data_IF_313023694981
#
_entry.id   IF_313023694981
#
_cell.length_a   1.000
_cell.length_b   1.000
_cell.length_c   1.000
_cell.angle_alpha   90.00
_cell.angle_beta   90.00
_cell.angle_gamma   90.00
#
_symmetry.space_group_name_H-M   'P 1'
#
loop_
_entity.id
_entity.type
_entity.pdbx_description
1 polymer ?
#
# COMPACT_ATOMS: atom_id res chain seq x y z
N UNK A 1 -9.26 15.72 -17.39
CA UNK A 1 -8.57 14.73 -16.75
C UNK A 1 -9.90 13.91 -17.15
N UNK A 2 -9.51 12.64 -16.76
CA UNK A 2 -10.55 11.27 -16.83
C UNK A 2 -9.61 10.84 -15.83
N UNK A 3 -10.94 9.58 -15.49
CA UNK A 3 -10.50 8.73 -14.12
C UNK A 3 -11.45 7.47 -14.42
N UNK A 4 -10.54 6.16 -14.89
CA UNK A 4 -10.81 4.96 -15.03
C UNK A 4 -10.60 4.46 -13.52
N UNK A 5 -11.55 3.43 -13.28
CA UNK A 5 -11.69 2.47 -12.04
C UNK A 5 -11.69 1.26 -12.85
N UNK A 6 -10.45 0.86 -12.85
CA UNK A 6 -10.47 -0.64 -12.63
C UNK A 6 -11.51 -1.49 -11.38
N UNK A 7 -11.59 -2.93 -11.44
CA UNK A 7 -12.12 -3.76 -10.58
C UNK A 7 -11.89 -4.22 -9.38
N UNK A 8 -10.81 -3.75 -8.98
CA UNK A 8 -9.77 -4.33 -7.83
C UNK A 8 -10.68 -3.76 -6.63
N UNK A 9 -10.35 -2.09 -6.89
CA UNK A 9 -10.88 -1.33 -5.59
C UNK A 9 -11.74 0.02 -6.26
N UNK A 10 -12.96 -0.46 -6.68
CA UNK A 10 -13.78 0.64 -7.31
C UNK A 10 -14.08 1.55 -5.96
N UNK A 11 -14.49 1.58 -4.77
CA UNK A 11 -14.50 2.49 -3.65
C UNK A 11 -13.44 3.12 -3.36
N UNK A 12 -11.98 2.46 -3.42
CA UNK A 12 -11.08 4.21 -3.55
C UNK A 12 -11.25 5.07 -4.70
N UNK A 13 -11.58 4.28 -5.78
CA UNK A 13 -11.48 5.03 -7.25
C UNK A 13 -13.07 6.27 -7.16
N UNK A 14 -13.74 5.76 -6.76
CA UNK A 14 -14.91 6.40 -6.18
C UNK A 14 -15.29 7.86 -5.02
N UNK A 15 -14.14 7.26 -4.17
CA UNK A 15 -13.77 7.97 -3.26
C UNK A 15 -12.87 9.59 -3.49
N UNK A 16 -11.74 9.01 -4.32
CA UNK A 16 -10.97 10.01 -5.44
C UNK A 16 -11.69 10.71 -6.40
N UNK A 17 -12.44 10.17 -7.04
CA UNK A 17 -13.40 11.34 -7.90
C UNK A 17 -14.67 11.99 -7.34
N UNK A 18 -14.94 11.48 -6.01
CA UNK A 18 -15.55 12.90 -4.96
C UNK A 18 -14.73 13.92 -4.62
N UNK A 19 -13.49 13.46 -4.09
CA UNK A 19 -12.34 14.51 -3.87
C UNK A 19 -12.30 15.34 -4.85
N UNK A 20 -11.97 14.76 -6.30
CA UNK A 20 -11.68 15.84 -7.23
C UNK A 20 -12.70 16.32 -8.05
N UNK A 21 -14.31 16.21 -7.56
CA UNK A 21 -15.67 16.50 -7.97
C UNK A 21 -15.69 16.11 -9.78
N UNK A 22 -15.08 15.25 -10.00
CA UNK A 22 -14.79 14.82 -11.49
C UNK A 22 -15.17 13.38 -11.21
N UNK A 23 -16.35 12.86 -12.15
CA UNK A 23 -16.85 11.87 -12.47
C UNK A 23 -16.22 10.42 -13.20
N UNK A 24 -15.88 9.40 -12.56
CA UNK A 24 -15.62 8.33 -13.31
C UNK A 24 -16.08 8.03 -14.36
N UNK A 25 -15.34 8.01 -15.50
CA UNK A 25 -15.57 7.43 -16.64
C UNK A 25 -16.03 6.47 -17.42
N UNK A 26 -16.69 7.00 -17.99
CA UNK A 26 -17.59 5.69 -18.18
C UNK A 26 -16.97 4.25 -19.01
N UNK A 27 -16.64 2.91 -18.73
CA UNK A 27 -16.22 2.28 -18.98
C UNK A 27 -16.22 0.45 -18.88
N UNK A 28 -16.53 -0.36 -19.39
CA UNK A 28 -16.88 -1.49 -19.20
C UNK A 28 -15.92 -2.58 -18.91
N UNK A 29 -15.48 -3.10 -18.08
CA UNK A 29 -14.41 -4.08 -17.32
C UNK A 29 -14.91 -5.35 -16.79
N UNK A 30 -14.62 -6.13 -18.33
CA UNK A 30 -15.65 -7.56 -17.74
C UNK A 30 -14.83 -8.93 -18.04
N UNK A 31 -15.14 -9.59 -17.75
CA UNK A 31 -14.74 -11.13 -18.26
C UNK A 31 -15.44 -12.00 -19.28
N UNK A 32 -14.96 -12.43 -20.28
CA UNK A 32 -15.45 -13.39 -20.98
C UNK A 32 -15.63 -14.67 -19.94
N UNK A 33 -16.82 -15.90 -20.52
CA UNK A 33 -16.78 -17.27 -20.11
C UNK A 33 -15.10 -17.75 -19.87
N UNK A 34 -14.29 -18.22 -20.78
CA UNK A 34 -12.75 -18.78 -20.18
C UNK A 34 -12.00 -17.32 -19.38
N UNK A 35 -12.86 -16.33 -19.13
CA UNK A 35 -11.44 -15.71 -17.74
C UNK A 35 -11.00 -14.21 -18.69
N UNK A 36 -11.10 -14.58 -19.71
CA UNK A 36 -10.03 -13.11 -20.67
C UNK A 36 -10.78 -11.93 -19.97
N UNK A 37 -9.64 -10.90 -20.27
CA UNK A 37 -10.47 -9.94 -19.82
C UNK A 37 -10.44 -9.02 -21.10
N UNK A 38 -11.87 -7.89 -21.38
CA UNK A 38 -12.46 -7.46 -21.67
C UNK A 38 -12.56 -6.00 -21.00
N UNK A 39 -12.37 -4.67 -22.02
CA UNK A 39 -12.12 -3.14 -21.73
C UNK A 39 -12.88 -2.82 -22.94
N UNK A 40 -13.87 -1.84 -22.54
CA UNK A 40 -14.36 -0.90 -23.51
C UNK A 40 -14.79 0.19 -22.54
N UNK A 41 -13.96 1.33 -23.62
CA UNK A 41 -14.24 2.35 -22.92
C UNK A 41 -15.25 3.32 -23.64
N UNK A 42 -16.48 4.02 -23.29
CA UNK A 42 -17.93 4.19 -23.80
C UNK A 42 -17.42 6.05 -23.94
N UNK A 43 -16.41 6.58 -23.60
CA UNK A 43 -16.55 8.03 -23.46
C UNK A 43 -15.08 8.16 -24.76
N UNK A 44 -15.05 9.66 -25.44
CA UNK A 44 -13.81 10.07 -25.97
C UNK A 44 -12.86 10.36 -25.17
N UNK A 45 -11.72 9.67 -25.11
CA UNK A 45 -10.71 9.78 -24.17
C UNK A 45 -9.22 10.37 -25.18
N UNK A 46 -9.66 10.77 -26.52
CA UNK A 46 -8.77 11.35 -27.18
C UNK A 46 -8.04 12.69 -26.77
N UNK A 47 -6.56 12.86 -26.75
CA UNK A 47 -6.13 13.94 -25.91
C UNK A 47 -6.51 14.49 -24.83
N UNK A 48 -7.49 13.55 -24.01
CA UNK A 48 -7.03 13.61 -22.16
C UNK A 48 -6.01 13.00 -21.37
N UNK A 49 -5.75 13.51 -20.53
CA UNK A 49 -4.92 13.23 -19.46
C UNK A 49 -6.29 12.11 -19.06
N UNK A 50 -5.56 11.24 -18.63
CA UNK A 50 -6.27 9.60 -18.34
C UNK A 50 -5.59 9.02 -16.58
N UNK A 51 -6.38 8.96 -15.70
CA UNK A 51 -6.14 8.21 -14.50
C UNK A 51 -6.56 7.11 -14.62
N UNK A 52 -5.67 5.67 -14.08
CA UNK A 52 -6.50 4.51 -14.31
C UNK A 52 -5.99 4.14 -13.13
N UNK A 53 -7.45 3.70 -12.24
CA UNK A 53 -6.99 3.43 -10.60
C UNK A 53 -7.39 2.11 -10.34
N UNK A 54 -6.19 1.06 -10.55
CA UNK A 54 -6.01 -0.12 -10.16
C UNK A 54 -4.79 -0.59 -9.47
N UNK A 55 -5.74 -1.46 -8.24
CA UNK A 55 -4.54 -2.03 -7.52
C UNK A 55 -4.09 -3.46 -7.87
N UNK A 56 -2.97 -3.96 -8.10
CA UNK A 56 -2.27 -5.59 -8.48
C UNK A 56 -2.46 -6.28 -7.29
N UNK A 57 -3.21 -6.13 -6.30
CA UNK A 57 -4.03 -7.09 -5.25
C UNK A 57 -4.29 -7.97 -5.76
N UNK A 58 -4.49 -9.12 -4.76
CA UNK A 58 -5.17 -10.56 -5.19
C UNK A 58 -6.63 -10.15 -5.56
N UNK A 59 -6.60 -11.09 -6.92
CA UNK A 59 -5.79 -11.88 -7.29
C UNK A 59 -5.00 -11.13 -8.27
N UNK A 60 -4.10 -11.06 -8.15
CA UNK A 60 -2.97 -10.07 -8.55
C UNK A 60 -3.00 -10.38 -9.81
N UNK A 61 -2.69 -11.65 -10.48
CA UNK A 61 -2.65 -11.79 -12.30
C UNK A 61 -3.45 -10.97 -13.03
N UNK A 62 -5.06 -11.15 -12.63
CA UNK A 62 -6.13 -10.67 -13.06
C UNK A 62 -6.22 -9.37 -12.62
N UNK A 63 -5.92 -8.58 -12.06
CA UNK A 63 -5.51 -7.57 -11.98
C UNK A 63 -4.44 -6.53 -12.58
N UNK A 64 -3.41 -7.26 -12.75
CA UNK A 64 -2.48 -6.88 -13.51
C UNK A 64 -2.78 -6.83 -15.02
N UNK A 65 -3.27 -7.61 -15.42
CA UNK A 65 -3.75 -8.13 -16.75
C UNK A 65 -5.01 -7.03 -17.31
N UNK A 66 -5.72 -7.11 -16.12
CA UNK A 66 -6.72 -5.69 -16.67
C UNK A 66 -6.02 -4.47 -16.36
N UNK A 67 -5.28 -4.24 -15.83
CA UNK A 67 -4.52 -2.48 -15.60
C UNK A 67 -4.05 -3.02 -17.17
N UNK A 68 -3.09 -3.77 -17.70
CA UNK A 68 -2.50 -4.18 -19.39
C UNK A 68 -3.25 -3.66 -20.15
N UNK A 69 -4.70 -4.49 -19.75
CA UNK A 69 -5.66 -4.03 -21.32
C UNK A 69 -6.26 -2.94 -21.09
N UNK A 70 -6.52 -2.64 -20.17
CA UNK A 70 -7.21 -1.04 -20.33
C UNK A 70 -6.12 -0.06 -20.55
N UNK A 71 -4.91 0.03 -20.24
CA UNK A 71 -3.61 0.81 -20.77
C UNK A 71 -3.47 0.60 -22.32
N UNK A 72 -2.98 -0.43 -22.74
CA UNK A 72 -3.64 -0.41 -24.07
C UNK A 72 -4.54 0.13 -24.96
N UNK A 73 -6.31 -0.14 -24.34
CA UNK A 73 -7.04 0.52 -25.08
C UNK A 73 -6.82 1.80 -24.83
N UNK A 74 -6.64 2.74 -23.93
CA UNK A 74 -6.62 4.14 -23.81
C UNK A 74 -5.50 4.54 -24.85
N UNK A 75 -4.95 4.18 -25.01
CA UNK A 75 -3.07 4.19 -25.87
C UNK A 75 -3.77 4.03 -27.46
N UNK A 76 -5.02 3.08 -27.35
CA UNK A 76 -4.89 3.10 -28.97
C UNK A 76 -6.20 4.17 -28.81
N UNK A 77 -6.95 4.19 -27.90
CA UNK A 77 -8.02 5.80 -27.80
C UNK A 77 -7.38 6.80 -27.65
N UNK A 78 -5.89 7.06 -28.53
CA UNK A 78 -5.33 8.48 -28.42
C UNK A 78 -5.43 9.49 -27.07
N UNK A 79 -5.38 9.08 -26.14
CA UNK A 79 -5.15 9.48 -24.66
C UNK A 79 -3.77 10.14 -24.71
N UNK A 80 -3.61 11.45 -24.71
CA UNK A 80 -2.81 12.35 -24.54
C UNK A 80 -1.69 11.91 -23.10
N UNK A 81 -2.03 11.68 -22.05
CA UNK A 81 -1.42 11.12 -21.28
C UNK A 81 -1.77 9.77 -20.40
N UNK A 82 -1.30 8.97 -20.01
CA UNK A 82 -2.11 7.99 -18.91
C UNK A 82 -1.14 7.33 -17.68
N UNK A 83 -1.98 7.87 -16.64
CA UNK A 83 -1.16 7.89 -15.73
C UNK A 83 -1.52 6.32 -14.93
N UNK A 84 -1.13 5.69 -15.00
CA UNK A 84 -1.32 4.21 -14.06
C UNK A 84 -1.29 4.50 -12.20
N UNK A 85 -2.40 4.13 -12.23
CA UNK A 85 -2.15 5.06 -10.26
C UNK A 85 -2.85 3.48 -9.71
N UNK A 86 -1.20 2.63 -8.69
CA UNK A 86 -1.79 1.83 -8.52
C UNK A 86 -1.30 2.14 -7.07
N UNK A 87 -2.28 2.09 -6.06
CA UNK A 87 -2.35 1.84 -4.82
C UNK A 87 -1.91 1.14 -3.93
N UNK A 88 -1.56 -0.16 -4.67
CA UNK A 88 -0.88 -1.72 -3.69
C UNK A 88 -0.48 -2.12 -5.05
N UNK A 89 0.96 -1.93 -5.13
CA UNK A 89 2.26 -2.70 -6.14
C UNK A 89 2.33 -4.28 -5.78
N UNK A 90 1.68 -4.60 -6.63
CA UNK A 90 1.76 -6.45 -6.57
C UNK A 90 2.91 -6.76 -7.07
N UNK A 91 3.58 -7.86 -6.59
CA UNK A 91 5.09 -8.50 -6.64
C UNK A 91 6.41 -7.79 -6.20
N UNK A 92 5.87 -6.57 -5.44
CA UNK A 92 6.68 -5.81 -5.00
C UNK A 92 7.72 -6.29 -3.89
N UNK A 93 7.52 -7.04 -3.40
CA UNK A 93 8.61 -8.21 -2.73
C UNK A 93 9.35 -8.93 -3.19
N UNK A 94 9.57 -9.24 -4.97
CA UNK A 94 10.59 -9.52 -5.42
C UNK A 94 11.39 -9.05 -6.25
N UNK A 95 11.86 -7.40 -5.54
CA UNK A 95 12.70 -6.65 -5.98
C UNK A 95 14.01 -6.78 -6.20
N UNK A 96 14.41 -8.13 -5.76
CA UNK A 96 15.72 -8.66 -5.89
C UNK A 96 15.99 -9.99 -6.20
N UNK A 97 16.99 -10.46 -6.85
CA UNK A 97 17.03 -12.07 -6.29
C UNK A 97 17.05 -12.82 -4.98
N UNK A 98 16.39 -13.51 -4.81
CA UNK A 98 16.30 -14.05 -3.63
C UNK A 98 17.08 -15.69 -3.54
N UNK A 99 17.86 -15.98 -4.80
CA UNK A 99 18.56 -17.38 -5.02
C UNK A 99 19.37 -17.49 -6.45
N UNK A 100 19.96 -18.32 -6.72
CA UNK A 100 20.47 -18.42 -8.55
C UNK A 100 19.00 -18.48 -9.16
N UNK A 101 19.32 -18.28 -9.99
CA UNK A 101 17.78 -18.52 -11.30
C UNK A 101 16.19 -18.39 -10.46
N UNK A 102 16.35 -16.90 -9.54
CA UNK A 102 15.25 -16.56 -9.62
C UNK A 102 15.18 -15.43 -10.52
N UNK A 103 13.44 -14.95 -10.78
CA UNK A 103 13.72 -13.41 -11.40
C UNK A 103 13.44 -12.20 -10.64
N UNK A 104 13.31 -11.14 -11.13
CA UNK A 104 13.09 -9.81 -10.44
C UNK A 104 11.32 -9.56 -11.11
N UNK A 105 10.64 -9.90 -9.80
CA UNK A 105 9.21 -9.72 -11.16
C UNK A 105 8.94 -8.46 -10.61
N UNK A 106 9.06 -7.54 -10.15
CA UNK A 106 9.03 -6.22 -9.70
C UNK A 106 9.33 -5.18 -10.86
N UNK A 107 10.53 -5.77 -11.54
CA UNK A 107 11.03 -5.30 -12.74
C UNK A 107 10.09 -5.45 -13.46
N UNK A 108 9.72 -6.48 -14.24
CA UNK A 108 9.10 -7.65 -15.35
C UNK A 108 7.98 -6.85 -15.34
N UNK A 109 7.13 -6.53 -13.80
CA UNK A 109 5.78 -5.65 -13.97
C UNK A 109 6.06 -4.43 -14.41
N UNK A 110 7.38 -3.46 -14.25
CA UNK A 110 7.34 -2.14 -14.46
C UNK A 110 7.57 -2.41 -15.93
N UNK A 111 8.29 -3.23 -16.44
CA UNK A 111 8.38 -3.09 -18.15
C UNK A 111 6.96 -3.48 -18.49
N UNK A 112 6.33 -4.31 -18.38
CA UNK A 112 4.48 -4.66 -18.71
C UNK A 112 4.18 -3.60 -18.69
N UNK A 113 3.70 -2.75 -17.91
CA UNK A 113 2.91 -1.34 -17.34
C UNK A 113 3.42 -0.36 -18.36
N UNK A 114 4.88 -0.21 -18.84
CA UNK A 114 5.37 0.69 -19.43
C UNK A 114 4.72 0.62 -20.70
N UNK A 115 5.25 -0.77 -21.55
CA UNK A 115 4.82 -1.41 -22.35
C UNK A 115 3.32 -1.07 -22.59
N UNK A 116 2.84 -1.47 -22.29
CA UNK A 116 1.39 -1.51 -22.27
C UNK A 116 0.66 0.21 -22.62
N UNK A 117 1.39 0.82 -22.21
CA UNK A 117 1.12 2.16 -22.56
C UNK A 117 1.04 3.22 -21.22
N UNK A 118 1.67 3.07 -20.38
CA UNK A 118 2.13 3.89 -19.32
C UNK A 118 2.53 4.93 -19.47
N UNK A 119 2.43 6.58 -19.00
CA UNK A 119 3.62 7.62 -19.34
C UNK A 119 4.17 7.76 -17.85
N UNK A 120 3.02 7.24 -17.13
CA UNK A 120 3.59 8.03 -15.43
C UNK A 120 3.46 6.77 -14.90
N UNK A 121 3.72 6.42 -13.43
CA UNK A 121 3.23 5.83 -12.37
C UNK A 121 2.96 6.49 -10.85
N UNK A 122 2.00 6.32 -10.56
CA UNK A 122 1.77 7.17 -9.05
C UNK A 122 1.26 6.13 -8.47
N UNK A 123 1.94 6.00 -6.81
CA UNK A 123 1.48 4.56 -6.04
C UNK A 123 2.09 5.21 -4.35
N UNK A 124 1.96 4.08 -3.76
CA UNK A 124 1.70 4.51 -2.29
C UNK A 124 2.80 3.25 -1.40
N UNK A 125 3.73 4.12 -0.40
CA UNK A 125 4.73 2.95 -0.45
C UNK A 125 5.14 1.71 -0.47
N UNK A 126 5.45 1.60 -1.95
CA UNK A 126 6.77 0.94 -2.31
C UNK A 126 7.54 -0.15 -1.65
N UNK A 127 7.20 -1.07 -1.55
CA UNK A 127 8.44 -2.45 -0.38
C UNK A 127 9.58 -2.01 -0.04
N UNK A 128 10.02 -1.77 -1.46
CA UNK A 128 11.59 -1.33 -1.92
C UNK A 128 11.37 0.42 -2.16
N UNK A 129 12.04 1.23 -1.94
CA UNK A 129 12.44 2.51 -2.64
C UNK A 129 12.98 2.30 -4.11
N UNK A 130 13.89 1.88 -4.20
CA UNK A 130 15.07 1.57 -5.33
C UNK A 130 13.99 1.08 -6.97
N UNK A 131 12.23 0.47 -6.56
CA UNK A 131 11.51 -0.41 -7.23
C UNK A 131 10.71 1.01 -8.57
N UNK A 132 10.76 2.52 -7.88
CA UNK A 132 10.78 3.65 -8.83
C UNK A 132 12.18 3.55 -10.04
N UNK A 133 13.16 3.12 -9.78
CA UNK A 133 13.91 2.72 -10.64
C UNK A 133 13.86 1.89 -11.37
N UNK A 134 13.27 0.85 -11.15
CA UNK A 134 12.38 -0.06 -12.15
C UNK A 134 11.46 0.27 -13.62
N UNK A 135 11.05 1.41 -13.42
CA UNK A 135 10.29 2.64 -14.58
C UNK A 135 11.19 3.39 -14.99
N UNK A 136 11.48 3.25 -16.81
CA UNK A 136 12.01 4.68 -17.39
C UNK A 136 11.15 5.25 -17.36
N UNK A 137 9.74 5.35 -17.57
CA UNK A 137 8.69 6.62 -16.58
C UNK A 137 8.55 7.42 -15.62
N UNK A 138 8.19 8.24 -15.48
CA UNK A 138 8.48 9.27 -13.96
C UNK A 138 7.72 8.36 -12.90
N UNK A 139 8.05 7.98 -11.89
CA UNK A 139 7.35 7.33 -10.99
C UNK A 139 7.28 7.88 -9.92
N UNK A 140 5.69 8.58 -9.28
CA UNK A 140 5.82 9.16 -7.78
C UNK A 140 4.98 8.07 -6.88
N UNK A 141 6.21 7.80 -5.73
CA UNK A 141 5.71 6.96 -5.12
C UNK A 141 5.67 7.54 -3.71
N UNK A 142 3.96 8.02 -3.26
CA UNK A 142 3.36 8.75 -1.93
C UNK A 142 3.80 7.62 -1.05
N UNK A 143 3.88 8.42 0.35
CA UNK A 143 3.67 7.86 1.49
C UNK A 143 2.24 7.65 2.48
N UNK A 144 1.53 7.06 3.42
CA UNK A 144 1.24 7.07 4.14
C UNK A 144 1.06 7.63 6.01
N UNK A 145 2.49 8.07 6.00
CA UNK A 145 2.98 8.61 7.03
C UNK A 145 2.08 9.41 7.34
N UNK A 146 1.57 11.01 6.31
CA UNK A 146 0.92 11.86 6.71
C UNK A 146 -0.35 11.38 6.97
N UNK A 147 -0.85 10.41 6.65
CA UNK A 147 -2.41 9.92 6.93
C UNK A 147 -2.74 9.53 8.32
N UNK A 148 -1.71 8.57 8.18
CA UNK A 148 -1.44 8.04 9.80
C UNK A 148 -0.83 9.16 11.12
N UNK A 149 0.24 9.89 10.87
CA UNK A 149 0.10 10.43 11.92
C UNK A 149 -0.78 11.61 12.04
N UNK A 150 -1.86 11.77 11.27
CA UNK A 150 -2.96 12.77 11.94
C UNK A 150 -3.89 11.67 13.03
N UNK A 151 -4.28 10.67 12.53
CA UNK A 151 -4.84 9.39 13.06
C UNK A 151 -4.27 8.87 14.31
N UNK A 152 -2.86 9.01 14.41
CA UNK A 152 -2.44 8.74 15.81
C UNK A 152 -2.42 9.97 16.59
N UNK A 153 -2.03 11.31 16.09
CA UNK A 153 -2.19 12.15 17.28
C UNK A 153 -3.52 12.66 17.61
N UNK A 154 -4.69 11.83 16.85
CA UNK A 154 -5.86 12.29 17.41
C UNK A 154 -6.22 11.26 18.47
N UNK A 155 -5.74 10.30 17.89
CA UNK A 155 -5.67 8.68 19.13
C UNK A 155 -5.09 8.97 20.78
N UNK A 156 -3.80 9.56 20.44
CA UNK A 156 -2.75 9.27 21.27
C UNK A 156 -2.63 11.13 22.13
N UNK A 157 -3.38 11.40 23.06
CA UNK A 157 -3.57 13.13 23.23
C UNK A 157 -2.23 13.18 23.59
N UNK A 158 -1.67 12.39 24.54
CA UNK A 158 -0.56 12.21 25.66
C UNK A 158 0.39 11.30 25.81
N UNK A 159 1.47 10.89 25.40
CA UNK A 159 2.82 11.35 25.47
C UNK A 159 3.71 10.32 26.04
N UNK A 160 2.82 9.00 25.70
CA UNK A 160 4.10 7.80 25.98
C UNK A 160 4.27 6.61 25.10
N UNK A 161 4.31 7.46 24.07
CA UNK A 161 3.94 6.60 22.49
C UNK A 161 5.72 6.71 21.84
N UNK A 162 5.82 5.11 21.75
CA UNK A 162 6.91 4.79 21.24
C UNK A 162 6.68 4.36 19.96
N UNK A 163 7.29 4.73 18.88
CA UNK A 163 7.12 3.90 17.64
C UNK A 163 8.21 2.55 17.25
N UNK A 164 7.66 1.67 16.64
CA UNK A 164 8.08 0.47 17.02
C UNK A 164 8.43 -0.37 15.23
N UNK A 165 10.09 -0.52 15.14
CA UNK A 165 10.16 -1.42 13.79
C UNK A 165 10.26 -2.33 13.72
N UNK A 166 9.04 -3.64 13.21
CA UNK A 166 9.18 -4.49 13.70
C UNK A 166 10.25 -5.39 13.03
N UNK A 167 10.74 -4.79 12.02
CA UNK A 167 11.84 -5.77 11.52
C UNK A 167 13.00 -4.35 11.38
N UNK A 168 14.46 -5.17 11.23
CA UNK A 168 15.70 -3.90 10.65
C UNK A 168 15.34 -3.66 9.39
N UNK A 169 14.47 -4.02 8.19
CA UNK A 169 14.17 -3.36 6.97
C UNK A 169 13.25 -2.12 7.12
N UNK A 170 12.43 -1.97 8.06
CA UNK A 170 11.67 -1.25 8.43
C UNK A 170 12.27 0.11 9.02
N UNK A 171 13.25 -0.20 9.54
CA UNK A 171 13.68 1.14 10.15
C UNK A 171 13.58 2.42 10.01
N UNK A 172 13.95 2.74 8.39
CA UNK A 172 13.67 4.11 7.72
C UNK A 172 12.51 4.40 7.68
N UNK A 173 11.26 3.34 7.79
CA UNK A 173 9.76 4.38 8.15
C UNK A 173 9.76 4.52 8.91
N UNK A 174 9.80 3.76 10.37
CA UNK A 174 9.39 4.02 11.32
C UNK A 174 9.99 5.19 11.47
N UNK A 175 11.78 5.60 11.47
CA UNK A 175 12.01 6.96 11.87
C UNK A 175 11.55 7.69 11.26
N UNK A 176 11.43 7.85 9.75
CA UNK A 176 10.05 8.89 9.78
C UNK A 176 9.13 9.12 10.28
N UNK A 177 8.40 8.30 10.62
CA UNK A 177 6.71 8.43 11.19
C UNK A 177 7.68 9.11 12.80
N UNK A 178 8.36 8.10 13.97
CA UNK A 178 8.94 8.75 14.49
C UNK A 178 9.19 10.20 14.99
N UNK A 179 9.86 11.13 13.96
CA UNK A 179 10.16 12.35 14.23
C UNK A 179 9.07 12.82 13.74
N UNK A 180 8.31 12.59 12.63
CA UNK A 180 7.07 13.45 12.79
C UNK A 180 6.57 13.57 14.12
N UNK A 181 6.32 12.46 14.67
CA UNK A 181 5.38 12.74 16.00
C UNK A 181 6.38 13.20 17.01
N UNK A 182 7.78 13.44 16.80
CA UNK A 182 8.67 14.10 17.79
C UNK A 182 8.71 12.86 19.02
N UNK A 183 8.53 11.02 18.75
CA UNK A 183 8.81 10.42 19.72
C UNK A 183 9.77 9.46 19.53
N UNK A 184 9.94 8.23 20.40
CA UNK A 184 11.24 7.83 20.33
C UNK A 184 11.05 6.36 19.50
N UNK A 185 11.58 6.07 19.32
CA UNK A 185 12.01 4.77 18.04
C UNK A 185 12.37 3.33 19.39
N UNK A 186 11.69 2.37 18.59
CA UNK A 186 12.33 0.95 19.11
C UNK A 186 12.41 0.26 17.76
N UNK A 187 12.81 -1.12 18.06
CA UNK A 187 13.51 -2.03 16.79
C UNK A 187 13.38 -3.37 17.37
N UNK A 188 12.33 -4.21 16.49
CA UNK A 188 12.81 -5.35 17.01
C UNK A 188 14.04 -6.05 16.04
N UNK A 189 14.77 -6.79 16.49
CA UNK A 189 15.85 -7.72 15.90
C UNK A 189 15.50 -9.12 15.67
N UNK A 190 15.39 -9.92 14.92
CA UNK A 190 14.73 -11.20 14.82
C UNK A 190 15.83 -11.72 14.13
N UNK A 191 16.20 -12.76 15.24
CA UNK A 191 16.97 -13.55 15.19
C UNK A 191 16.88 -15.36 14.97
N UNK A 192 17.53 -16.27 13.95
CA UNK A 192 17.08 -17.37 14.17
C UNK A 192 18.62 -18.23 14.67
N UNK A 193 18.70 -18.61 15.56
CA UNK A 193 20.02 -18.85 16.23
C UNK A 193 20.14 -20.32 15.26
N UNK A 194 19.57 -21.29 14.79
CA UNK A 194 19.78 -22.47 13.91
C UNK A 194 18.34 -22.55 13.11
N UNK A 195 17.99 -23.33 12.29
CA UNK A 195 17.19 -24.06 11.50
C UNK A 195 16.57 -24.69 12.71
N UNK A 196 14.77 -24.98 12.14
CA UNK A 196 14.29 -25.55 13.49
C UNK A 196 14.10 -25.01 14.97
N UNK A 197 14.67 -23.96 15.57
CA UNK A 197 14.69 -23.32 16.67
C UNK A 197 14.08 -22.16 16.61
N UNK A 198 13.09 -21.73 17.98
CA UNK A 198 12.13 -20.55 17.50
C UNK A 198 12.92 -19.63 17.27
N UNK A 199 12.20 -18.33 16.71
CA UNK A 199 12.34 -16.88 16.72
C UNK A 199 12.54 -16.16 17.68
N UNK A 200 13.67 -15.88 18.49
CA UNK A 200 14.29 -14.95 19.22
C UNK A 200 14.00 -13.66 18.63
N UNK A 201 12.84 -12.90 19.41
CA UNK A 201 13.11 -11.42 19.19
C UNK A 201 13.90 -10.69 20.38
N UNK A 202 14.82 -9.66 20.02
CA UNK A 202 15.16 -8.94 20.78
C UNK A 202 14.83 -7.67 20.53
N UNK A 203 14.25 -6.88 21.73
CA UNK A 203 14.18 -5.77 21.66
C UNK A 203 14.87 -4.39 21.65
N UNK A 204 15.42 -3.60 20.97
CA UNK A 204 16.26 -2.37 20.78
C UNK A 204 15.68 -1.27 21.47
N UNK A 205 15.21 -1.04 22.67
CA UNK A 205 14.74 0.61 22.96
C UNK A 205 14.17 0.16 24.24
N UNK A 206 13.80 0.76 25.18
CA UNK A 206 12.57 0.33 26.02
C UNK A 206 11.12 0.58 26.15
N UNK A 207 10.07 -0.06 25.76
CA UNK A 207 9.10 -0.17 25.55
C UNK A 207 8.33 -0.18 26.94
N UNK A 208 8.52 -0.67 27.89
CA UNK A 208 8.16 -0.58 29.35
C UNK A 208 7.38 0.69 29.52
N UNK A 209 5.93 0.65 29.96
CA UNK A 209 4.90 1.56 30.20
C UNK A 209 4.73 2.41 29.09
N UNK A 210 4.90 1.98 28.07
CA UNK A 210 4.98 2.94 26.34
C UNK A 210 3.54 2.00 25.94
N UNK A 211 2.94 2.99 25.24
CA UNK A 211 1.98 2.21 24.20
C UNK A 211 2.43 2.42 22.55
N UNK A 212 3.24 1.00 22.34
CA UNK A 212 3.78 0.99 21.38
C UNK A 212 2.99 1.12 20.04
N UNK A 213 3.43 1.60 18.72
CA UNK A 213 2.82 1.38 17.75
C UNK A 213 3.92 1.00 16.03
N UNK A 214 3.64 -0.32 16.43
CA UNK A 214 4.41 -0.99 14.65
C UNK A 214 3.83 -0.15 13.45
N UNK A 215 5.08 0.07 12.83
CA UNK A 215 4.87 0.37 11.15
C UNK A 215 5.70 -0.22 10.50
N UNK A 216 4.80 -0.92 9.53
CA UNK A 216 4.94 -1.72 8.18
C UNK A 216 4.33 -1.00 7.10
N UNK A 217 4.85 -1.58 5.23
CA UNK A 217 4.52 -1.30 4.13
C UNK A 217 3.23 -2.19 4.08
N UNK A 218 3.59 -3.76 4.19
CA UNK A 218 2.28 -5.04 4.30
C UNK A 218 2.40 -5.41 5.82
N UNK A 219 1.10 -5.87 5.47
CA UNK A 219 0.92 -7.08 6.62
C UNK A 219 0.38 -8.10 5.68
N UNK A 220 0.99 -9.34 5.60
CA UNK A 220 0.39 -10.69 4.55
C UNK A 220 -0.52 -11.81 5.48
N UNK A 221 0.02 -12.62 5.64
CA UNK A 221 -0.10 -13.44 7.03
C UNK A 221 -0.25 -12.97 8.49
N UNK A 222 0.20 -12.06 8.73
CA UNK A 222 0.02 -11.78 9.72
C UNK A 222 0.85 -12.17 11.11
N UNK A 223 1.54 -12.90 11.13
CA UNK A 223 2.01 -14.09 12.02
C UNK A 223 3.38 -13.16 12.47
N UNK A 224 4.19 -12.90 11.65
CA UNK A 224 5.00 -11.43 12.65
C UNK A 224 4.39 -10.54 13.13
N UNK A 225 3.74 -10.10 12.31
CA UNK A 225 2.99 -8.72 13.62
C UNK A 225 2.79 -9.22 15.03
N UNK A 226 2.14 -10.56 15.36
CA UNK A 226 1.19 -11.27 15.74
C UNK A 226 2.49 -11.32 16.87
N UNK A 227 3.61 -12.25 16.60
CA UNK A 227 4.49 -12.25 17.34
C UNK A 227 5.68 -11.15 18.31
N UNK A 228 5.28 -10.16 17.15
CA UNK A 228 5.92 -8.92 17.15
C UNK A 228 5.07 -8.34 18.78
N UNK A 229 4.02 -8.31 18.52
CA UNK A 229 2.88 -7.59 19.56
C UNK A 229 3.08 -8.15 20.84
N UNK A 230 2.54 -9.74 20.49
CA UNK A 230 3.63 -10.92 22.00
C UNK A 230 4.82 -9.92 23.03
N UNK A 231 5.52 -9.81 21.69
CA UNK A 231 7.04 -9.41 22.40
C UNK A 231 6.98 -8.24 23.45
N UNK A 232 6.32 -7.32 22.33
CA UNK A 232 6.33 -6.10 23.17
C UNK A 232 5.38 -6.37 24.22
N UNK A 233 4.13 -6.48 24.24
CA UNK A 233 3.36 -7.08 25.51
C UNK A 233 4.44 -7.62 26.76
N UNK A 234 4.93 -8.88 26.63
CA UNK A 234 5.98 -9.67 27.44
C UNK A 234 6.79 -8.56 27.98
N UNK A 235 7.19 -7.98 27.35
CA UNK A 235 8.38 -6.63 27.90
C UNK A 235 7.71 -5.88 28.45
N UNK A 236 6.40 -5.26 29.05
CA UNK A 236 5.76 -4.46 29.56
C UNK A 236 5.14 -3.30 28.52
N UNK A 237 4.85 -3.64 27.43
CA UNK A 237 3.67 -2.45 26.82
C UNK A 237 2.79 -2.25 26.82
N UNK A 238 2.02 -1.07 27.54
CA UNK A 238 0.87 -1.00 28.02
C UNK A 238 -0.22 -1.11 26.79
N UNK A 239 0.60 -1.08 25.55
CA UNK A 239 -0.94 -1.42 24.81
C UNK A 239 0.01 -1.04 23.24
N UNK A 240 -0.22 -2.09 22.43
CA UNK A 240 0.30 -2.69 21.06
C UNK A 240 -0.51 -1.73 19.86
N UNK A 241 -0.32 -1.02 19.10
CA UNK A 241 -0.93 -1.14 17.88
C UNK A 241 -0.33 -1.00 16.54
N UNK A 242 -0.54 -1.53 15.34
CA UNK A 242 0.01 -1.84 14.23
C UNK A 242 -0.49 -0.52 12.96
N UNK A 243 0.04 0.53 12.07
CA UNK A 243 -0.18 1.27 11.19
C UNK A 243 0.65 0.55 10.08
N UNK A 244 -0.08 -0.46 9.17
CA UNK A 244 0.26 -0.64 8.16
C UNK A 244 -0.25 -0.46 6.76
N UNK A 245 0.55 0.27 5.30
CA UNK A 245 -0.19 0.72 4.63
C UNK A 245 -1.10 -0.44 3.64
N UNK A 246 -0.19 -1.46 3.60
CA UNK A 246 -1.18 -2.86 2.31
C UNK A 246 -1.65 -3.72 3.33
N UNK A 247 -2.57 -3.74 3.69
CA UNK A 247 -3.85 -4.88 4.19
C UNK A 247 -3.56 -6.03 3.37
N UNK A 248 -2.57 -6.75 2.71
CA UNK A 248 -3.14 -7.85 2.10
C UNK A 248 -4.05 -9.43 2.44
N UNK A 249 -3.45 -9.72 3.99
CA UNK A 249 -4.40 -10.32 4.98
C UNK A 249 -4.90 -11.82 4.69
N UNK A 250 -3.75 -12.13 3.70
CA UNK A 250 -3.92 -13.61 3.20
C UNK A 250 -4.44 -14.61 3.90
N UNK A 251 -4.90 -15.68 3.89
CA UNK A 251 -4.97 -16.60 4.48
C UNK A 251 -5.11 -16.75 5.91
N UNK A 252 -6.17 -16.23 6.29
CA UNK A 252 -6.83 -16.79 7.99
C UNK A 252 -5.91 -15.44 9.00
N UNK A 253 -5.17 -14.60 8.16
CA UNK A 253 -4.73 -13.63 8.80
C UNK A 253 -5.59 -12.42 9.78
N UNK A 254 -7.06 -12.33 9.28
CA UNK A 254 -8.15 -11.22 10.00
C UNK A 254 -7.78 -12.21 11.34
N UNK A 255 -8.21 -13.53 10.90
CA UNK A 255 -8.74 -14.59 12.43
C UNK A 255 -7.49 -14.38 13.57
N UNK A 256 -6.26 -14.23 12.87
CA UNK A 256 -4.37 -14.58 14.08
C UNK A 256 -4.59 -13.26 14.25
N UNK A 257 -5.01 -11.97 14.14
CA UNK A 257 -5.13 -10.74 14.37
C UNK A 257 -6.17 -10.30 15.30
N UNK A 258 -6.82 -10.92 14.92
CA UNK A 258 -8.37 -10.96 15.90
C UNK A 258 -7.73 -11.70 17.55
N UNK A 259 -7.23 -12.64 17.55
CA UNK A 259 -6.89 -13.72 18.52
C UNK A 259 -5.41 -12.90 19.02
N UNK A 260 -5.32 -12.31 18.70
CA UNK A 260 -3.42 -11.60 19.11
C UNK A 260 -3.75 -10.60 20.12
N UNK A 261 -2.59 -10.21 20.70
CA UNK A 261 -2.69 -8.96 22.09
C UNK A 261 -2.27 -7.54 21.07
N UNK A 262 -2.22 -7.61 19.91
CA UNK A 262 -2.86 -6.51 19.15
C UNK A 262 -3.47 -5.71 19.72
N UNK A 263 -4.16 -4.34 19.70
CA UNK A 263 -4.96 -3.51 20.51
C UNK A 263 -5.92 -3.22 19.22
N UNK A 264 -5.38 -3.12 18.19
CA UNK A 264 -5.84 -2.36 16.84
C UNK A 264 -4.81 -2.31 15.47
N UNK A 265 -5.26 -3.11 14.37
CA UNK A 265 -4.50 -3.29 13.10
C UNK A 265 -5.01 -1.96 12.24
N UNK A 266 -4.80 -1.10 11.89
CA UNK A 266 -4.78 -0.06 11.14
C UNK A 266 -4.44 0.17 9.83
N UNK A 267 -4.93 0.07 8.40
CA UNK A 267 -4.12 -0.23 7.51
C UNK A 267 -4.61 0.93 6.54
N UNK A 268 -4.64 1.18 5.44
CA UNK A 268 -4.96 1.57 4.58
C UNK A 268 -6.33 1.14 3.59
N UNK A 269 -7.02 1.70 2.80
CA UNK A 269 -8.19 1.55 1.39
C UNK A 269 -6.50 1.45 0.43
N UNK A 270 -5.42 0.84 0.41
CA UNK A 270 -5.30 1.28 -0.87
C UNK A 270 -5.56 -0.72 -1.69
N UNK A 271 -5.75 -1.54 -0.59
CA UNK A 271 -6.07 -3.17 -1.10
C UNK A 271 -8.18 -2.50 -0.42
N UNK A 272 -8.44 -3.17 -1.07
CA UNK A 272 -10.43 -3.38 -1.03
C UNK A 272 -10.57 -4.13 0.56
N UNK A 273 -11.03 -3.70 1.37
CA UNK A 273 -11.35 -4.46 2.85
C UNK A 273 -12.49 -5.77 2.22
N UNK A 274 -11.82 -6.97 2.48
CA UNK A 274 -12.65 -8.01 2.56
C UNK A 274 -13.74 -7.67 3.70
N UNK A 275 -15.00 -8.94 3.51
CA UNK A 275 -15.84 -8.94 4.58
C UNK A 275 -15.17 -9.47 5.51
N UNK A 276 -14.39 -10.44 5.66
CA UNK A 276 -13.83 -10.99 7.35
C UNK A 276 -12.92 -9.29 7.57
N UNK A 277 -12.50 -8.39 7.04
CA UNK A 277 -11.71 -6.92 7.19
C UNK A 277 -13.17 -6.45 7.91
N UNK A 278 -14.31 -6.28 7.45
CA UNK A 278 -14.91 -5.17 7.94
C UNK A 278 -15.84 -5.83 9.10
N UNK A 279 -16.50 -7.08 9.26
CA UNK A 279 -16.75 -7.43 10.96
C UNK A 279 -15.60 -7.51 11.84
N UNK A 280 -14.11 -7.34 11.54
CA UNK A 280 -13.03 -7.95 12.45
C UNK A 280 -12.97 -5.93 13.36
N UNK A 281 -13.39 -6.62 14.84
CA UNK A 281 -13.28 -5.36 15.85
C UNK A 281 -12.44 -4.40 16.01
N UNK A 282 -10.93 -5.44 16.14
CA UNK A 282 -9.75 -4.70 15.86
C UNK A 282 -9.32 -4.04 14.58
N UNK A 283 -9.70 -4.54 13.15
CA UNK A 283 -9.11 -3.37 12.02
C UNK A 283 -10.08 -2.67 11.85
N UNK A 284 -9.23 -1.85 11.00
CA UNK A 284 -9.90 -0.64 10.41
C UNK A 284 -9.15 -0.03 9.39
N UNK A 285 -9.84 0.61 8.26
CA UNK A 285 -8.90 1.18 7.24
C UNK A 285 -8.72 3.05 6.95
N UNK A 286 -8.02 3.22 6.75
CA UNK A 286 -7.93 5.16 6.70
C UNK A 286 -7.85 4.91 5.16
N UNK A 287 -8.27 5.92 5.09
CA UNK A 287 -8.90 6.54 3.42
C UNK A 287 -7.48 6.95 2.59
N UNK A 288 -6.68 6.94 1.80
CA UNK A 288 -5.68 7.66 1.11
C UNK A 288 -6.35 8.11 -0.15
N UNK A 289 -7.71 8.04 -0.12
CA UNK A 289 -8.28 8.87 -1.69
C UNK A 289 -7.97 10.57 -1.42
N UNK A 290 -7.54 11.54 -0.68
CA UNK A 290 -7.22 12.52 -0.17
C UNK A 290 -6.05 12.92 -0.94
N UNK A 291 -5.23 11.64 -0.57
CA UNK A 291 -3.97 11.85 -1.06
C UNK A 291 -3.49 11.74 -2.67
N UNK A 292 -4.41 10.41 -2.94
CA UNK A 292 -3.97 10.48 -4.47
C UNK A 292 -5.03 11.70 -4.82
N UNK A 293 -6.08 11.75 -4.60
CA UNK A 293 -6.75 12.40 -5.33
C UNK A 293 -6.03 13.84 -5.36
N UNK A 294 -5.15 14.85 -4.84
CA UNK A 294 -4.64 15.75 -4.53
C UNK A 294 -3.10 15.63 -5.69
N UNK A 295 -2.37 14.09 -5.54
CA UNK A 295 -1.17 13.79 -6.35
C UNK A 295 -1.78 14.27 -7.80
N UNK A 296 -2.87 13.59 -8.18
CA UNK A 296 -3.85 13.48 -9.32
C UNK A 296 -3.75 14.74 -9.58
N UNK A 297 -4.52 15.64 -9.08
CA UNK A 297 -4.78 16.63 -9.70
C UNK A 297 -3.85 18.25 -9.50
N UNK A 298 -2.35 17.80 -9.05
CA UNK A 298 -0.88 18.54 -9.01
C UNK A 298 -0.55 17.74 -10.24
N UNK A 299 -0.38 16.67 -10.79
CA UNK A 299 -0.05 15.62 -11.60
C UNK A 299 -0.82 16.41 -13.35
N UNK A 300 -2.10 16.72 -13.01
CA UNK A 300 -3.07 16.80 -14.28
C UNK A 300 -2.66 18.37 -14.51
N UNK A 301 -2.41 19.31 -13.70
CA UNK A 301 -2.26 20.53 -13.56
C UNK A 301 -0.46 21.04 -13.56
N UNK A 302 0.30 19.79 -13.65
CA UNK A 302 1.72 20.05 -13.81
C UNK A 302 2.06 20.87 -12.64
N UNK A 303 2.13 20.56 -11.64
CA UNK A 303 2.72 21.20 -10.55
C UNK A 303 3.03 20.54 -9.83
N UNK A 304 4.11 20.81 -8.72
CA UNK A 304 4.88 19.78 -7.90
C UNK A 304 4.08 18.92 -6.82
N UNK A 305 4.47 17.43 -6.93
CA UNK A 305 3.71 16.78 -5.94
C UNK A 305 4.75 16.27 -4.81
N UNK A 306 6.09 17.27 -4.72
CA UNK A 306 6.90 17.17 -3.87
C UNK A 306 6.51 17.27 -2.47
N UNK A 307 5.92 18.19 -2.32
CA UNK A 307 5.24 18.50 -0.84
C UNK A 307 4.08 17.53 0.05
N UNK A 308 4.24 16.61 -0.95
CA UNK A 308 3.01 15.48 -0.19
C UNK A 308 3.76 14.32 -0.06
N UNK A 309 5.01 14.02 -0.05
CA UNK A 309 6.04 13.44 0.54
C UNK A 309 6.96 13.98 1.76
N UNK A 310 6.32 14.77 2.07
CA UNK A 310 6.95 15.89 3.30
C UNK A 310 5.97 15.34 4.35
#
# INVERSE_FOLDING_TARGET
>A
MKIISGTSNRPLAEAIAAYLDTPLTQADVRRFADMEVFVEIHENVRGEDVFVVQSTSYPANDNLMELLVTLDALRRGSARRITAVIPYYGYARQDRKSGPRTPISAKLLANLITTAGADRVLTIDLHAGQIQGFFDIPTDNLYAAPVFTDDIQAKYENGNLMIVSPDVGGVVRARALARRLNVDLAIIDKRRPRAGVSEVMNIIGDVSGRHCIMVDDIVDSGGTLCNAAKALMDSGALSVDAYVTHGVLSGGAVSRIASSPLTSLVTTDSIQATEAMRVARNIRQLSIAPLLGEAMKRIHQEKSVSSLFQ
#
